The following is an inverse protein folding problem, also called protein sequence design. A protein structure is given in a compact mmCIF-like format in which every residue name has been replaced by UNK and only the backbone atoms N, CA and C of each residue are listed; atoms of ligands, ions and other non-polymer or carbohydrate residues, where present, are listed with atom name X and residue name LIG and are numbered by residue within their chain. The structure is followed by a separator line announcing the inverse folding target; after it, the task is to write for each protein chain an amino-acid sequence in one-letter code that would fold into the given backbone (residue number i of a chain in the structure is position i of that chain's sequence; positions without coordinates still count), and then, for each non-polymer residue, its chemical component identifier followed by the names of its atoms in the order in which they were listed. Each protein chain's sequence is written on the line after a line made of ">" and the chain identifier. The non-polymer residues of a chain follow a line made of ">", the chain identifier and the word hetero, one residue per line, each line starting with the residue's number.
data_IF_535321761455
#
_entry.id   IF_535321761455
#
_cell.length_a   1.000
_cell.length_b   1.000
_cell.length_c   1.000
_cell.angle_alpha   90.00
_cell.angle_beta   90.00
_cell.angle_gamma   90.00
#
_symmetry.space_group_name_H-M   'P 1'
#
loop_
_entity.id
_entity.type
_entity.pdbx_description
1 polymer ?
#
# COMPACT_ATOMS: atom_id res chain seq x y z
N UNK A 1 -24.63 -6.96 1.79
CA UNK A 1 -23.87 -5.35 1.58
C UNK A 1 -22.87 -5.46 2.24
N UNK A 2 -21.89 -4.74 1.76
CA UNK A 2 -20.06 -4.38 2.28
C UNK A 2 -20.08 -3.83 3.63
N UNK A 3 -19.88 -3.47 4.68
CA UNK A 3 -19.66 -2.78 5.80
C UNK A 3 -18.74 -1.49 5.72
N UNK A 4 -18.97 -0.47 5.50
CA UNK A 4 -18.01 0.08 5.14
C UNK A 4 -16.79 0.98 5.99
N UNK A 5 -17.07 1.19 7.30
CA UNK A 5 -16.47 1.57 8.21
C UNK A 5 -15.29 0.12 8.14
N UNK A 6 -15.83 -1.26 8.53
CA UNK A 6 -14.68 -2.76 8.89
C UNK A 6 -13.81 -2.58 7.39
N UNK A 7 -14.34 -1.77 6.35
CA UNK A 7 -13.82 -2.74 5.08
C UNK A 7 -12.70 -1.40 5.16
N UNK A 8 -12.87 -0.30 5.14
CA UNK A 8 -11.87 0.59 5.62
C UNK A 8 -10.90 0.23 5.92
N UNK A 9 -11.26 0.06 7.16
CA UNK A 9 -9.67 -0.01 8.43
C UNK A 9 -9.47 -1.33 7.97
N UNK A 10 -10.04 -2.41 7.60
CA UNK A 10 -9.17 -3.67 7.21
C UNK A 10 -7.94 -3.57 6.08
N UNK A 11 -8.62 -2.76 5.00
CA UNK A 11 -7.54 -2.47 4.10
C UNK A 11 -6.25 -1.50 3.95
N UNK A 12 -6.66 -0.68 5.18
CA UNK A 12 -5.77 0.67 5.53
C UNK A 12 -5.02 -0.23 6.64
N UNK A 13 -5.10 -1.26 7.61
CA UNK A 13 -4.31 -2.21 8.13
C UNK A 13 -3.68 -2.86 6.81
N UNK A 14 -3.71 -3.73 6.36
CA UNK A 14 -3.48 -4.39 5.39
C UNK A 14 -2.27 -3.46 4.24
N UNK A 15 -2.80 -2.70 3.97
CA UNK A 15 -1.72 -1.74 3.11
C UNK A 15 -0.44 -1.22 3.99
N UNK A 16 -0.93 -0.54 5.25
CA UNK A 16 -0.35 -0.35 5.86
C UNK A 16 1.15 -1.70 6.40
N UNK A 17 0.59 -2.34 6.75
CA UNK A 17 1.36 -3.46 7.34
C UNK A 17 2.13 -3.82 6.10
N UNK A 18 1.51 -4.10 4.43
CA UNK A 18 2.29 -4.96 3.65
C UNK A 18 3.40 -3.32 3.15
N UNK A 19 3.26 -1.98 3.38
CA UNK A 19 4.02 -1.16 3.15
C UNK A 19 5.45 -1.20 4.47
N UNK A 20 5.23 -1.49 5.03
CA UNK A 20 6.14 -2.00 6.42
C UNK A 20 7.55 -3.25 6.44
N UNK A 21 6.42 -4.13 6.11
CA UNK A 21 7.19 -5.44 5.51
C UNK A 21 8.09 -5.04 4.19
N UNK A 22 7.74 -4.47 3.36
CA UNK A 22 8.01 -3.85 1.82
C UNK A 22 9.45 -2.85 1.91
N UNK A 23 9.22 -1.65 3.28
CA UNK A 23 10.29 -0.99 3.50
C UNK A 23 11.35 -1.62 4.41
N UNK A 24 10.71 -2.76 5.46
CA UNK A 24 12.40 -3.45 5.92
C UNK A 24 12.88 -4.86 5.21
N UNK A 25 12.25 -5.23 3.76
CA UNK A 25 12.67 -6.00 2.91
C UNK A 25 13.49 -4.79 1.89
N UNK A 26 13.18 -3.38 1.98
CA UNK A 26 14.20 -2.76 1.10
C UNK A 26 15.51 -2.23 1.67
N UNK A 27 15.47 -2.25 2.91
CA UNK A 27 16.61 -1.99 4.10
C UNK A 27 17.54 -3.37 3.93
N UNK A 28 17.15 -4.32 4.55
CA UNK A 28 18.01 -5.44 4.80
C UNK A 28 18.15 -6.16 4.03
N UNK A 29 17.71 -6.29 3.06
CA UNK A 29 18.07 -6.94 1.23
C UNK A 29 17.17 -6.52 0.47
N UNK A 30 17.95 -5.64 -0.36
CA UNK A 30 17.43 -4.53 -1.47
C UNK A 30 17.10 -5.30 -2.95
N UNK A 31 17.99 -6.81 -3.17
CA UNK A 31 17.82 -7.19 -4.40
C UNK A 31 16.70 -8.20 -4.32
N UNK A 32 16.04 -8.84 -2.57
CA UNK A 32 15.35 -9.56 -2.59
C UNK A 32 13.99 -8.56 -2.83
N UNK A 33 13.73 -7.16 -2.24
CA UNK A 33 13.25 -5.99 -2.50
C UNK A 33 12.34 -6.15 -4.00
N UNK A 34 13.74 -5.86 -5.04
CA UNK A 34 13.59 -5.58 -6.36
C UNK A 34 12.84 -6.67 -7.15
N UNK A 35 13.24 -7.74 -6.71
CA UNK A 35 12.54 -8.87 -7.60
C UNK A 35 10.99 -9.56 -6.84
N UNK A 36 10.86 -9.33 -5.69
CA UNK A 36 9.54 -9.52 -5.26
C UNK A 36 8.29 -8.09 -5.77
N UNK A 37 8.81 -6.86 -5.79
CA UNK A 37 7.97 -5.72 -6.12
C UNK A 37 8.08 -5.69 -8.12
N UNK A 38 9.15 -6.14 -8.85
CA UNK A 38 9.08 -5.77 -10.09
C UNK A 38 8.34 -7.09 -10.53
N UNK A 39 8.19 -8.20 -10.13
CA UNK A 39 7.44 -9.32 -10.38
C UNK A 39 5.74 -9.06 -10.18
N UNK A 40 5.89 -8.16 -9.67
CA UNK A 40 3.75 -7.51 -9.83
C UNK A 40 3.69 -6.76 -10.62
N UNK A 41 4.89 -6.08 -11.24
CA UNK A 41 4.98 -5.53 -12.67
C UNK A 41 5.49 -6.20 -13.49
N UNK A 42 5.22 -7.55 -13.76
CA UNK A 42 5.57 -8.66 -15.04
C UNK A 42 7.28 -8.31 -15.73
N UNK A 43 7.78 -8.35 -13.79
CA UNK A 43 9.14 -8.08 -14.62
C UNK A 43 9.97 -6.72 -14.75
N UNK A 44 8.48 -5.54 -15.35
CA UNK A 44 9.14 -4.39 -15.39
C UNK A 44 9.90 -3.25 -14.40
N UNK A 45 11.04 -2.45 -14.99
CA UNK A 45 12.19 -2.29 -13.53
C UNK A 45 11.47 -1.29 -13.06
N UNK A 46 10.43 -1.45 -12.31
CA UNK A 46 9.70 0.00 -11.39
C UNK A 46 10.63 0.23 -10.10
N UNK A 47 11.22 -0.87 -9.67
CA UNK A 47 12.06 -0.91 -8.71
C UNK A 47 13.23 0.38 -8.42
N UNK A 48 13.46 0.50 -9.61
CA UNK A 48 14.80 1.83 -10.35
C UNK A 48 13.67 2.93 -10.06
N UNK A 49 12.76 3.15 -10.52
CA UNK A 49 12.15 4.63 -9.95
C UNK A 49 11.96 5.24 -8.17
N UNK A 50 12.13 3.80 -7.69
CA UNK A 50 12.32 4.39 -6.55
C UNK A 50 13.44 5.13 -5.93
N UNK A 51 13.17 5.72 -4.95
CA UNK A 51 14.11 6.86 -4.11
C UNK A 51 15.42 6.32 -3.76
N UNK A 52 16.55 6.15 -3.81
CA UNK A 52 17.61 5.46 -3.57
C UNK A 52 18.28 5.45 -2.13
N UNK A 53 17.93 6.90 -1.75
CA UNK A 53 17.86 7.39 -0.33
C UNK A 53 16.81 7.25 0.18
N UNK A 54 16.64 6.61 1.59
CA UNK A 54 15.11 6.48 1.97
C UNK A 54 15.39 7.30 3.68
N UNK A 55 14.80 8.07 3.85
CA UNK A 55 14.43 9.14 4.79
C UNK A 55 13.39 8.41 5.60
N UNK A 56 13.50 8.58 6.89
CA UNK A 56 12.78 8.45 7.83
C UNK A 56 11.36 9.10 7.95
N UNK A 57 11.39 10.48 7.60
CA UNK A 57 10.63 11.56 7.24
C UNK A 57 9.38 10.49 6.01
N UNK A 58 10.23 11.15 4.99
CA UNK A 58 9.76 10.37 3.38
C UNK A 58 9.17 8.91 3.72
N UNK A 59 9.45 8.05 5.12
CA UNK A 59 9.05 6.48 5.32
C UNK A 59 7.40 6.80 5.94
N UNK A 60 7.38 7.90 7.01
CA UNK A 60 6.06 8.05 7.67
C UNK A 60 5.33 8.61 7.13
N UNK A 61 5.72 9.61 6.08
CA UNK A 61 4.94 10.62 5.51
C UNK A 61 3.87 9.82 4.46
N UNK A 62 4.96 8.78 3.93
CA UNK A 62 4.18 7.46 2.37
C UNK A 62 3.57 7.04 3.56
N UNK A 63 3.84 6.45 4.68
CA UNK A 63 2.90 5.52 5.49
C UNK A 63 1.69 6.49 5.67
N UNK A 64 1.68 6.98 6.37
CA UNK A 64 -0.02 8.44 6.60
C UNK A 64 -0.51 8.13 5.74
N UNK A 65 -0.06 9.18 4.30
CA UNK A 65 -0.96 9.02 3.41
C UNK A 65 -0.88 7.64 2.93
N UNK A 66 -0.20 6.66 2.45
CA UNK A 66 -1.06 5.23 2.16
C UNK A 66 -2.13 4.68 2.97
N UNK A 67 -2.10 4.93 4.43
CA UNK A 67 -3.15 4.51 5.43
C UNK A 67 -4.05 5.82 5.42
N UNK A 68 -4.34 6.96 5.32
CA UNK A 68 -5.42 7.57 4.79
C UNK A 68 -6.03 7.56 3.40
N UNK A 69 -5.16 7.76 2.48
CA UNK A 69 -6.13 7.07 1.11
C UNK A 69 -6.55 5.98 0.79
N UNK A 70 -5.77 4.88 1.49
CA UNK A 70 -6.32 3.39 1.13
C UNK A 70 -7.69 3.22 2.28
N UNK A 71 -8.07 4.26 3.10
CA UNK A 71 -9.18 4.29 4.31
C UNK A 71 -10.14 4.59 3.22
N UNK A 72 -9.81 5.71 2.83
CA UNK A 72 -10.94 6.93 2.34
C UNK A 72 -11.18 6.05 0.58
N UNK A 73 -10.34 5.61 -0.07
CA UNK A 73 -10.65 4.66 -0.84
C UNK A 73 -11.41 3.46 -1.15
N UNK A 74 -11.38 2.74 -0.03
CA UNK A 74 -12.06 1.17 0.68
C UNK A 74 -13.42 1.76 1.09
N UNK A 75 -13.60 2.72 1.37
CA UNK A 75 -14.69 3.38 2.32
C UNK A 75 -15.86 3.80 1.07
N UNK A 76 -15.02 4.71 0.06
CA UNK A 76 -15.96 4.70 -0.76
C UNK A 76 -16.25 3.91 -2.15
N UNK A 77 -15.59 2.88 -2.24
CA UNK A 77 -15.45 1.86 -2.41
C UNK A 77 -16.80 1.11 -2.31
N UNK A 78 -16.74 0.96 -0.99
CA UNK A 78 -17.79 -0.26 0.18
C UNK A 78 -19.29 0.49 -0.39
N UNK A 79 -19.22 2.14 -0.07
CA UNK A 79 -20.06 3.19 -0.61
C UNK A 79 -20.99 2.54 -1.66
N UNK A 80 -20.26 3.10 -2.76
CA UNK A 80 -20.79 2.55 -4.24
C UNK A 80 -21.37 1.40 -4.20
N UNK A 81 -20.23 0.12 -3.63
CA UNK A 81 -20.36 -1.38 -4.50
C UNK A 81 -22.23 -1.46 -3.77
N UNK A 82 -22.94 -0.87 -2.53
CA UNK A 82 -23.73 -1.44 -1.81
C UNK A 82 -24.87 -0.89 -2.73
N UNK A 83 -24.61 0.93 -3.29
CA UNK A 83 -25.62 1.54 -3.84
C UNK A 83 -25.87 1.13 -5.28
N UNK A 84 -24.76 0.60 -6.19
CA UNK A 84 -24.93 -0.18 -7.18
C UNK A 84 -25.89 -1.85 -7.25
N UNK A 85 -24.83 -2.35 -5.96
CA UNK A 85 -25.65 -3.60 -5.74
C UNK A 85 -27.17 -3.83 -5.20
N UNK A 86 -27.70 -2.22 -4.79
CA UNK A 86 -29.35 -2.56 -4.28
C UNK A 86 -30.10 -1.88 -5.56
#
# INVERSE_FOLDING_TARGET
>A
MLNPAPFANALAILSGVFYIVFYVLAVVWRDAFRLLFNAQFFGADVAALMPQQLTYAGFLGTLVVLIVFAWIGAFAWAWLYNRLSA
#
